data_IF_746252131984
#
_entry.id   IF_746252131984
#
_cell.length_a   1.000
_cell.length_b   1.000
_cell.length_c   1.000
_cell.angle_alpha   90.00
_cell.angle_beta   90.00
_cell.angle_gamma   90.00
#
_symmetry.space_group_name_H-M   'P 1'
#
loop_
_entity.id
_entity.type
_entity.pdbx_description
1 polymer ?
#
# COMPACT_ATOMS: atom_id res chain seq x y z
N UNK A 1 -4.53 -20.01 -13.51
CA UNK A 1 -6.20 -19.02 -13.68
C UNK A 1 -5.56 -17.54 -12.67
N UNK A 2 -6.08 -16.82 -13.07
CA UNK A 2 -5.68 -15.28 -12.54
C UNK A 2 -7.02 -14.79 -11.80
N UNK A 3 -6.92 -15.40 -10.07
CA UNK A 3 -7.70 -14.84 -9.62
C UNK A 3 -7.89 -13.48 -8.48
N UNK A 4 -8.53 -12.63 -8.34
CA UNK A 4 -8.49 -11.62 -7.61
C UNK A 4 -9.66 -11.30 -6.45
N UNK A 5 -9.24 -10.28 -5.73
CA UNK A 5 -10.00 -10.67 -4.01
C UNK A 5 -9.67 -8.64 -4.29
N UNK A 6 -10.61 -7.98 -4.05
CA UNK A 6 -10.62 -6.28 -3.67
C UNK A 6 -11.19 -6.35 -2.03
N UNK A 7 -10.38 -5.25 -1.43
CA UNK A 7 -10.56 -4.66 -0.32
C UNK A 7 -10.93 -2.81 -0.11
N UNK A 8 -11.38 -2.75 0.79
CA UNK A 8 -12.00 -0.97 0.79
C UNK A 8 -11.06 -0.55 1.66
N UNK A 9 -10.22 0.49 1.78
CA UNK A 9 -9.18 1.38 2.78
C UNK A 9 -10.35 2.47 2.73
N UNK A 10 -10.38 2.82 4.45
CA UNK A 10 -10.85 4.07 4.56
C UNK A 10 -10.13 4.89 4.76
N UNK A 11 -9.06 6.10 4.49
CA UNK A 11 -8.69 7.46 5.16
C UNK A 11 -9.54 7.77 5.70
N UNK A 12 -8.91 8.46 7.03
CA UNK A 12 -9.19 9.65 7.83
C UNK A 12 -8.44 10.96 7.57
N UNK A 13 -7.41 11.32 7.03
CA UNK A 13 -6.09 12.44 6.94
C UNK A 13 -5.55 11.90 5.43
N UNK A 14 -5.15 13.57 5.12
CA UNK A 14 -4.29 13.78 3.79
C UNK A 14 -3.18 12.90 3.78
N UNK A 15 -2.66 12.82 4.39
CA UNK A 15 -1.59 11.78 4.85
C UNK A 15 -1.61 10.49 5.83
N UNK A 16 -1.35 9.55 5.43
CA UNK A 16 -1.68 8.13 6.20
C UNK A 16 -1.36 7.11 6.03
N UNK A 17 -0.58 6.40 6.39
CA UNK A 17 -0.07 4.91 6.36
C UNK A 17 -0.46 4.06 7.49
N UNK A 18 -0.87 3.21 6.66
CA UNK A 18 -1.75 2.13 7.20
C UNK A 18 -1.75 1.02 7.38
N UNK A 19 -1.41 -0.04 8.44
CA UNK A 19 -0.95 -1.41 8.12
C UNK A 19 -2.22 -1.98 7.67
N UNK A 20 -2.06 -3.03 6.27
CA UNK A 20 -2.85 -3.72 5.94
C UNK A 20 -2.88 -4.74 5.95
N UNK A 21 -1.44 -5.70 6.38
CA UNK A 21 -1.32 -6.90 6.31
C UNK A 21 -2.47 -7.93 7.02
N UNK A 22 -3.30 -7.54 7.55
CA UNK A 22 -4.22 -8.40 7.87
C UNK A 22 -5.41 -8.08 7.05
N UNK A 23 -5.89 -7.22 6.51
CA UNK A 23 -6.41 -7.16 4.90
C UNK A 23 -6.26 -8.07 3.81
N UNK A 24 -5.02 -7.28 3.58
CA UNK A 24 -4.19 -8.99 2.22
C UNK A 24 -4.16 -10.08 2.84
N UNK A 25 -3.97 -10.63 4.00
CA UNK A 25 -3.78 -11.93 4.38
C UNK A 25 -5.18 -12.61 4.18
N UNK A 26 -5.98 -11.98 4.31
CA UNK A 26 -7.83 -12.16 4.26
C UNK A 26 -7.86 -12.63 2.89
N UNK A 27 -7.44 -11.51 1.88
CA UNK A 27 -7.60 -11.88 1.09
C UNK A 27 -7.26 -12.94 0.39
N UNK A 28 -6.00 -13.00 0.37
CA UNK A 28 -5.36 -14.08 -0.09
C UNK A 28 -5.89 -15.73 -0.04
N UNK A 29 -6.10 -15.48 1.46
CA UNK A 29 -6.50 -17.12 2.34
C UNK A 29 -7.81 -17.17 1.98
N UNK A 30 -8.63 -16.30 1.31
CA UNK A 30 -10.19 -16.53 0.90
C UNK A 30 -9.97 -17.01 -0.88
N UNK A 31 -8.91 -16.90 -1.74
CA UNK A 31 -8.98 -17.40 -3.10
C UNK A 31 -7.66 -18.69 -2.99
N UNK A 32 -6.59 -18.61 -1.76
CA UNK A 32 -5.82 -20.42 -1.86
C UNK A 32 -5.56 -20.33 -0.55
N UNK A 33 -5.14 -21.94 -0.87
CA UNK A 33 -4.12 -22.55 0.35
C UNK A 33 -3.12 -22.82 -0.23
N UNK A 34 -2.59 -22.96 -1.45
CA UNK A 34 -1.69 -23.11 -2.33
C UNK A 34 0.02 -22.02 -2.17
N UNK A 35 1.05 -22.36 -2.79
CA UNK A 35 2.22 -21.96 -2.55
C UNK A 35 1.84 -20.48 -3.96
N UNK A 36 2.96 -19.98 -4.08
CA UNK A 36 3.44 -19.27 -5.28
C UNK A 36 3.48 -17.53 -4.36
N UNK A 37 3.51 -16.78 -5.97
CA UNK A 37 3.50 -15.21 -5.59
C UNK A 37 2.21 -14.28 -5.56
N UNK A 38 2.02 -13.35 -4.54
CA UNK A 38 1.39 -12.74 -5.19
C UNK A 38 1.00 -11.35 -5.20
N UNK A 39 0.39 -10.66 -6.69
CA UNK A 39 0.28 -9.11 -6.62
C UNK A 39 -0.52 -8.54 -6.01
N UNK A 40 -0.33 -7.39 -5.26
CA UNK A 40 -1.18 -6.44 -4.67
C UNK A 40 -0.82 -5.39 -5.29
N UNK A 41 -1.74 -4.57 -5.78
CA UNK A 41 -2.33 -3.59 -6.34
C UNK A 41 -3.12 -2.44 -5.83
N UNK A 42 -2.07 -1.20 -6.06
CA UNK A 42 -3.49 0.05 -5.61
C UNK A 42 -3.69 0.83 -6.54
N UNK A 43 -5.42 0.47 -7.59
CA UNK A 43 -5.17 1.12 -8.57
C UNK A 43 -5.77 2.89 -8.32
N UNK A 44 -4.73 3.42 -7.87
CA UNK A 44 -4.98 4.91 -7.63
C UNK A 44 -3.99 5.76 -8.11
N UNK A 45 -3.96 7.07 -8.00
CA UNK A 45 -2.67 8.03 -8.23
C UNK A 45 -1.85 8.69 -7.52
N UNK A 46 -2.46 8.63 -6.66
CA UNK A 46 -2.10 9.22 -5.06
C UNK A 46 -2.13 8.84 -3.89
N UNK A 47 -2.04 7.54 -3.95
CA UNK A 47 -1.88 7.03 -2.97
C UNK A 47 0.00 5.41 -3.68
N UNK A 48 -0.08 4.83 -2.57
CA UNK A 48 1.15 3.79 -2.54
C UNK A 48 0.89 2.48 -1.85
N UNK A 49 2.40 1.51 -2.39
CA UNK A 49 2.20 0.49 -1.12
C UNK A 49 3.23 -0.22 -0.84
N UNK A 50 3.67 -0.19 0.52
CA UNK A 50 4.98 -0.76 0.82
C UNK A 50 5.08 -1.73 1.72
N UNK A 51 6.70 -2.13 2.23
CA UNK A 51 6.56 -3.11 3.23
C UNK A 51 7.56 -2.61 3.84
N UNK A 52 7.34 -1.90 5.24
CA UNK A 52 8.29 -2.17 6.41
C UNK A 52 7.83 -2.07 7.70
N UNK A 53 8.98 -1.83 8.93
CA UNK A 53 8.66 -2.18 10.20
C UNK A 53 7.24 -2.30 10.68
N UNK A 54 6.85 -3.08 11.67
CA UNK A 54 5.52 -2.76 12.31
C UNK A 54 5.04 -3.28 13.46
N UNK A 55 6.48 -3.33 13.54
CA UNK A 55 6.59 -3.26 15.66
C UNK A 55 6.58 -1.94 16.29
N UNK A 56 7.22 -0.58 15.81
CA UNK A 56 6.95 0.49 16.37
C UNK A 56 6.03 1.63 15.74
N UNK A 57 5.38 2.09 16.39
CA UNK A 57 3.90 2.85 15.29
C UNK A 57 4.69 4.38 15.33
N UNK A 58 5.98 4.50 16.38
CA UNK A 58 6.96 6.15 15.48
C UNK A 58 7.79 5.78 14.19
N UNK A 59 7.71 4.51 13.84
CA UNK A 59 8.20 4.27 12.20
C UNK A 59 7.48 4.64 11.71
N UNK A 60 6.14 4.17 11.00
CA UNK A 60 5.29 4.85 10.02
C UNK A 60 4.83 6.44 10.62
N UNK A 61 4.90 7.04 11.19
CA UNK A 61 5.04 8.38 12.06
C UNK A 61 5.83 9.08 11.20
N UNK A 62 7.77 8.72 11.45
CA UNK A 62 8.64 9.56 11.00
C UNK A 62 8.54 9.14 9.70
N UNK A 63 8.14 8.02 8.83
CA UNK A 63 8.31 7.75 7.69
C UNK A 63 7.21 8.48 6.71
N UNK A 64 5.94 9.10 7.54
CA UNK A 64 4.80 10.55 7.17
C UNK A 64 5.72 11.86 7.21
N UNK A 65 6.41 11.76 7.90
CA UNK A 65 7.13 13.50 8.06
C UNK A 65 8.41 13.76 6.82
N UNK A 66 8.97 12.53 6.48
CA UNK A 66 9.90 11.67 5.81
C UNK A 66 9.58 12.34 4.29
N UNK A 67 8.62 11.59 4.45
CA UNK A 67 7.87 11.83 3.14
C UNK A 67 7.56 12.84 2.20
N UNK A 68 7.12 14.12 3.79
CA UNK A 68 6.28 15.13 3.28
C UNK A 68 7.56 15.66 3.27
N UNK A 69 8.89 16.12 3.64
CA UNK A 69 10.07 16.35 3.86
C UNK A 69 10.71 16.67 2.09
N UNK A 70 10.20 15.47 1.78
CA UNK A 70 11.20 15.19 0.38
C UNK A 70 10.60 15.81 -1.03
N UNK A 71 9.29 16.22 -0.97
CA UNK A 71 8.72 17.04 -1.90
C UNK A 71 9.48 18.04 -2.26
N UNK A 72 9.76 18.80 -3.30
CA UNK A 72 10.60 19.50 -3.87
C UNK A 72 9.95 20.97 -3.71
N UNK A 73 10.80 22.10 -3.06
CA UNK A 73 9.77 23.40 -3.38
C UNK A 73 10.18 23.91 -5.06
N UNK A 74 8.91 23.28 -5.82
CA UNK A 74 8.84 23.81 -6.73
C UNK A 74 7.30 24.02 -7.68
N UNK A 75 7.11 24.88 -8.39
CA UNK A 75 5.92 25.42 -8.48
C UNK A 75 5.26 24.06 -9.58
N UNK A 76 4.20 23.71 -9.07
CA UNK A 76 3.36 22.77 -9.86
C UNK A 76 2.56 23.75 -10.49
N UNK A 77 2.04 22.80 -11.55
CA UNK A 77 0.94 23.45 -13.16
C UNK A 77 -0.32 22.82 -12.60
N UNK A 78 -0.34 21.47 -12.16
CA UNK A 78 -1.66 21.03 -11.84
C UNK A 78 -2.78 21.72 -10.93
N UNK A 79 -3.73 22.08 -11.43
CA UNK A 79 -4.70 22.73 -11.28
C UNK A 79 -5.78 22.26 -9.80
N UNK A 80 -5.33 21.09 -9.37
CA UNK A 80 -6.15 20.54 -8.35
C UNK A 80 -5.15 20.38 -7.08
N UNK A 81 -4.42 20.96 -6.98
CA UNK A 81 -3.17 20.72 -6.01
C UNK A 81 -2.30 19.77 -5.76
N UNK A 82 -2.70 18.62 -6.24
CA UNK A 82 -2.14 17.48 -5.62
C UNK A 82 -0.74 16.84 -6.18
N UNK A 83 0.26 17.58 -7.03
CA UNK A 83 0.79 16.94 -7.56
C UNK A 83 2.17 16.51 -6.80
N UNK A 84 1.91 16.98 -5.66
CA UNK A 84 2.83 16.41 -4.91
C UNK A 84 2.53 14.97 -4.43
N UNK A 85 1.28 14.35 -4.11
CA UNK A 85 0.62 13.18 -4.01
C UNK A 85 0.95 12.27 -5.37
N UNK A 86 0.64 12.92 -6.51
CA UNK A 86 1.22 12.22 -7.67
C UNK A 86 2.75 11.77 -7.63
N UNK A 87 3.55 12.90 -7.19
CA UNK A 87 5.02 12.50 -7.38
C UNK A 87 5.36 11.39 -6.59
N UNK A 88 5.32 11.74 -4.81
CA UNK A 88 5.32 10.28 -3.97
C UNK A 88 4.68 9.02 -4.74
N UNK A 89 3.55 9.11 -5.20
CA UNK A 89 2.71 7.49 -5.93
C UNK A 89 3.58 6.71 -6.57
N UNK A 90 4.65 7.57 -7.86
CA UNK A 90 5.16 7.30 -8.51
C UNK A 90 6.21 6.82 -7.86
N UNK A 91 7.12 7.44 -6.93
CA UNK A 91 8.29 7.30 -6.68
C UNK A 91 8.17 6.03 -6.17
N UNK A 92 7.33 5.52 -5.43
CA UNK A 92 7.28 4.27 -3.78
C UNK A 92 6.47 3.81 -4.87
N UNK A 93 5.69 3.62 -5.37
CA UNK A 93 5.05 2.55 -6.19
C UNK A 93 3.70 2.01 -6.02
N UNK A 94 2.88 1.25 -6.55
CA UNK A 94 1.57 0.73 -6.89
C UNK A 94 1.16 -0.47 -6.64
N UNK A 95 2.57 -1.39 -6.83
CA UNK A 95 2.14 -2.66 -6.70
C UNK A 95 3.59 -3.16 -5.57
N UNK A 96 3.17 -4.56 -5.43
CA UNK A 96 3.61 -5.38 -4.74
C UNK A 96 4.20 -6.89 -5.39
N UNK A 97 4.90 -7.21 -5.06
CA UNK A 97 5.03 -8.64 -5.36
C UNK A 97 5.70 -9.54 -4.12
N UNK A 98 4.28 -10.72 -3.46
CA UNK A 98 5.26 -11.27 -2.59
C UNK A 98 4.94 -12.85 -2.72
N UNK A 99 5.68 -13.35 -2.02
CA UNK A 99 5.63 -14.92 -2.15
C UNK A 99 4.56 -15.71 -1.07
N UNK A 100 4.00 -16.46 -0.67
CA UNK A 100 3.03 -17.35 -0.15
C UNK A 100 3.33 -18.97 0.32
N UNK A 101 3.03 -19.33 1.18
CA UNK A 101 2.95 -20.85 1.34
C UNK A 101 1.72 -20.86 1.88
N UNK A 102 1.11 -22.24 1.43
CA UNK A 102 0.09 -22.55 2.41
C UNK A 102 -1.37 -21.81 2.43
N UNK A 103 -1.09 -20.45 1.12
CA UNK A 103 -1.95 -19.27 1.23
C UNK A 103 -1.82 -18.15 2.65
N UNK A 104 -0.31 -18.64 2.83
CA UNK A 104 -0.09 -17.85 3.75
C UNK A 104 1.60 -16.38 3.56
N UNK A 105 1.11 -15.28 3.40
CA UNK A 105 1.99 -14.55 3.21
C UNK A 105 3.55 -14.22 4.11
N UNK A 106 5.20 -15.26 3.14
CA UNK A 106 6.02 -14.96 3.80
C UNK A 106 6.86 -13.76 4.18
N UNK A 107 6.24 -12.97 5.56
CA UNK A 107 7.34 -12.07 5.40
C UNK A 107 7.82 -11.80 6.78
N UNK A 108 8.82 -11.22 6.80
CA UNK A 108 9.79 -11.30 7.96
C UNK A 108 9.43 -11.11 8.86
N UNK A 109 9.96 -11.10 10.42
CA UNK A 109 9.26 -11.10 11.17
C UNK A 109 8.52 -9.51 11.49
N UNK A 110 9.76 -8.73 11.28
CA UNK A 110 9.42 -7.16 11.55
C UNK A 110 8.00 -6.41 10.62
N UNK A 111 8.11 -6.92 9.59
CA UNK A 111 7.50 -6.25 8.04
C UNK A 111 6.05 -6.53 8.42
N UNK A 112 5.36 -5.37 7.61
CA UNK A 112 3.91 -5.26 7.59
C UNK A 112 3.95 -4.49 6.00
N UNK A 113 2.85 -5.09 5.86
CA UNK A 113 1.99 -4.35 4.21
C UNK A 113 1.44 -3.23 4.72
N UNK A 114 2.43 -1.66 4.09
CA UNK A 114 1.50 -0.56 4.76
C UNK A 114 0.69 0.01 3.05
N UNK A 115 -0.43 0.51 3.23
CA UNK A 115 -0.87 1.62 2.35
C UNK A 115 -0.84 2.58 2.70
N UNK A 116 -0.50 3.36 1.59
CA UNK A 116 0.06 4.54 1.76
C UNK A 116 -0.34 5.92 1.06
N UNK A 117 -1.87 6.56 2.13
CA UNK A 117 -2.27 7.55 1.71
C UNK A 117 -1.95 8.83 1.49
N UNK A 118 -1.71 9.65 0.39
CA UNK A 118 -1.20 10.93 -0.22
C UNK A 118 -2.00 12.04 -0.30
N UNK A 119 -3.62 11.64 -0.48
CA UNK A 119 -4.14 13.14 -1.02
C UNK A 119 -5.67 12.23 -0.18
N UNK A 120 -5.74 12.02 0.70
CA UNK A 120 -6.76 11.80 1.61
C UNK A 120 -7.81 12.80 2.05
N UNK A 121 -8.75 12.79 3.21
CA UNK A 121 -8.93 11.52 3.64
C UNK A 121 -10.26 11.02 2.59
N UNK A 122 -10.27 9.67 1.88
CA UNK A 122 -10.83 8.74 1.16
C UNK A 122 -11.12 7.18 1.04
N UNK A 123 -12.12 6.84 0.01
CA UNK A 123 -12.60 5.86 0.38
C UNK A 123 -11.37 4.98 -0.77
N UNK A 124 -10.53 4.22 -0.47
CA UNK A 124 -9.20 3.81 -1.72
C UNK A 124 -9.78 2.22 -1.68
N UNK A 125 -9.33 1.23 -2.88
CA UNK A 125 -9.09 0.48 -3.20
C UNK A 125 -7.77 -0.39 -3.27
N UNK A 126 -8.05 -2.00 -2.40
CA UNK A 126 -6.91 -2.98 -2.82
C UNK A 126 -7.10 -3.68 -3.59
N UNK A 127 -6.48 -4.30 -4.59
CA UNK A 127 -6.69 -5.47 -5.01
C UNK A 127 -5.79 -6.71 -4.86
N UNK A 128 -5.96 -7.71 -4.54
CA UNK A 128 -5.05 -8.99 -4.26
C UNK A 128 -5.07 -10.15 -5.56
N UNK A 129 -4.46 -10.00 -6.46
CA UNK A 129 -3.88 -11.17 -7.30
C UNK A 129 -3.15 -12.42 -7.19
N UNK A 130 -3.98 -13.62 -7.52
CA UNK A 130 -3.13 -14.82 -7.51
C UNK A 130 -3.34 -15.62 -8.50
N UNK A 131 -1.89 -15.96 -8.97
CA UNK A 131 -2.07 -16.61 -10.59
C UNK A 131 -1.76 -17.91 -10.19
N UNK A 132 -2.85 -19.36 -10.32
CA UNK A 132 -2.29 -20.59 -10.08
C UNK A 132 -2.93 -21.64 -10.98
#
# INVERSE_FOLDING_TARGET
>A
MLREETFSVRTTSREQILLITPDVQRALGAMTHGDGIATIIVPHTTCAISVNENADPDVPEDLTKALRALVPKVKFAHGEGNSDAHFLSMLIGCSLSWPYRGGKLILGTWQGIYFIELDGPRSRKVVVYVNE
#
